data_IF_371999439297
#
_entry.id   IF_371999439297
#
_cell.length_a   1.000
_cell.length_b   1.000
_cell.length_c   1.000
_cell.angle_alpha   90.00
_cell.angle_beta   90.00
_cell.angle_gamma   90.00
#
_symmetry.space_group_name_H-M   'P 1'
#
loop_
_entity.id
_entity.type
_entity.pdbx_description
1 polymer ?
#
# COMPACT_ATOMS: atom_id res chain seq x y z
N UNK A 1 -10.14 23.36 6.33
CA UNK A 1 -8.42 23.92 5.70
C UNK A 1 -8.92 25.39 5.08
N UNK A 2 -8.30 26.26 5.71
CA UNK A 2 -8.61 27.32 4.84
C UNK A 2 -8.32 27.78 3.39
N UNK A 3 -8.72 28.32 2.23
CA UNK A 3 -8.37 28.31 0.74
C UNK A 3 -6.97 29.09 0.80
N UNK A 4 -6.26 30.03 1.81
CA UNK A 4 -5.39 30.85 1.57
C UNK A 4 -3.91 29.95 1.92
N UNK A 5 -4.30 28.88 2.57
CA UNK A 5 -3.41 28.12 3.11
C UNK A 5 -2.86 27.25 1.43
N UNK A 6 -3.68 26.99 0.43
CA UNK A 6 -3.78 25.95 -0.91
C UNK A 6 -3.09 27.15 -1.80
N UNK A 7 -2.52 28.35 -1.71
CA UNK A 7 -2.02 29.31 -2.74
C UNK A 7 -0.62 29.54 -1.92
N UNK A 8 -0.09 29.48 -1.07
CA UNK A 8 1.33 29.57 -0.24
C UNK A 8 1.72 27.92 -0.98
N UNK A 9 1.61 27.16 -1.47
CA UNK A 9 1.97 26.00 -1.32
C UNK A 9 2.42 26.34 -3.24
N UNK A 10 2.28 27.10 -3.88
CA UNK A 10 2.29 26.44 -5.19
C UNK A 10 1.23 26.20 -5.90
N UNK A 11 0.21 25.53 -5.52
CA UNK A 11 -0.91 24.81 -6.00
C UNK A 11 -2.02 25.79 -5.54
N UNK A 12 -2.74 25.39 -7.62
CA UNK A 12 -4.02 26.14 -7.36
C UNK A 12 -5.30 25.76 -6.46
N UNK A 13 -5.69 26.71 -5.55
CA UNK A 13 -7.16 26.47 -5.20
C UNK A 13 -8.11 25.63 -6.44
N UNK A 14 -8.62 24.24 -5.92
CA UNK A 14 -9.68 23.19 -6.80
C UNK A 14 -10.48 24.14 -7.51
N UNK A 15 -10.82 25.23 -7.00
CA UNK A 15 -12.14 26.27 -7.40
C UNK A 15 -10.90 26.62 -8.52
N UNK A 16 -10.15 27.03 -8.60
CA UNK A 16 -9.61 27.87 -9.14
C UNK A 16 -9.27 27.62 -10.66
N UNK A 17 -8.46 25.57 -10.78
CA UNK A 17 -8.28 25.15 -11.76
C UNK A 17 -9.45 24.55 -12.75
N UNK A 18 -10.58 24.23 -11.83
CA UNK A 18 -11.94 23.83 -12.08
C UNK A 18 -12.43 25.32 -13.19
N UNK A 19 -12.25 26.24 -12.83
CA UNK A 19 -12.97 27.48 -13.29
C UNK A 19 -11.98 28.00 -14.69
N UNK A 20 -10.40 27.36 -14.61
CA UNK A 20 -9.50 27.69 -16.19
C UNK A 20 -10.21 26.86 -17.12
N UNK A 21 -10.32 25.80 -16.78
CA UNK A 21 -11.00 24.55 -17.38
C UNK A 21 -12.27 24.80 -18.04
N UNK A 22 -13.34 25.17 -17.25
CA UNK A 22 -14.57 25.94 -17.79
C UNK A 22 -14.21 26.74 -18.77
N UNK A 23 -13.56 27.73 -18.99
CA UNK A 23 -13.30 29.02 -19.40
C UNK A 23 -12.96 28.41 -20.76
N UNK A 24 -11.70 27.15 -20.87
CA UNK A 24 -10.90 27.18 -21.57
C UNK A 24 -12.40 26.06 -22.68
N UNK A 25 -12.67 25.38 -22.07
CA UNK A 25 -13.51 24.14 -22.29
C UNK A 25 -14.68 25.07 -23.61
N UNK A 26 -15.13 25.74 -22.57
CA UNK A 26 -16.07 26.86 -22.98
C UNK A 26 -15.67 27.58 -24.50
N UNK A 27 -14.36 28.06 -24.80
CA UNK A 27 -13.80 29.14 -25.45
C UNK A 27 -13.53 28.19 -26.80
N UNK A 28 -13.07 26.82 -26.32
CA UNK A 28 -12.59 25.87 -27.43
C UNK A 28 -13.93 25.77 -28.03
N UNK A 29 -14.90 25.44 -27.63
CA UNK A 29 -16.49 25.36 -28.38
C UNK A 29 -17.11 26.48 -29.28
N UNK A 30 -16.22 27.65 -29.05
CA UNK A 30 -16.74 28.89 -29.46
C UNK A 30 -18.05 29.62 -28.84
N UNK A 31 -18.18 29.26 -27.87
CA UNK A 31 -19.79 29.31 -27.04
C UNK A 31 -19.36 31.08 -26.13
N UNK A 32 -20.50 31.73 -26.25
CA UNK A 32 -20.86 32.37 -24.91
C UNK A 32 -21.44 31.81 -23.73
N UNK A 33 -20.52 32.55 -22.79
CA UNK A 33 -21.01 32.22 -21.60
C UNK A 33 -22.76 32.00 -21.57
N UNK A 34 -23.42 33.05 -21.99
CA UNK A 34 -24.76 32.93 -22.17
C UNK A 34 -25.18 31.80 -22.96
N UNK A 35 -24.77 31.30 -23.86
CA UNK A 35 -25.31 29.99 -24.41
C UNK A 35 -25.10 28.91 -23.84
N UNK A 36 -23.80 28.68 -22.80
CA UNK A 36 -23.74 27.82 -22.46
C UNK A 36 -24.39 27.67 -21.36
N UNK A 37 -24.71 28.73 -20.09
CA UNK A 37 -25.96 28.94 -19.31
C UNK A 37 -27.42 28.41 -20.19
N UNK A 38 -27.76 28.46 -21.60
CA UNK A 38 -28.83 28.51 -21.87
C UNK A 38 -29.03 26.87 -22.02
N UNK A 39 -27.90 26.32 -23.10
CA UNK A 39 -27.82 24.58 -22.81
C UNK A 39 -27.63 24.02 -21.90
N UNK A 40 -26.63 24.36 -20.97
CA UNK A 40 -26.81 23.66 -19.56
C UNK A 40 -27.81 23.72 -18.29
N UNK A 41 -28.76 24.39 -18.81
CA UNK A 41 -30.12 25.13 -17.73
C UNK A 41 -29.32 25.29 -16.25
N UNK A 42 -28.42 26.48 -16.42
CA UNK A 42 -27.81 27.28 -15.08
C UNK A 42 -28.03 28.59 -15.40
N UNK A 43 -28.24 28.78 -14.38
CA UNK A 43 -28.16 30.51 -14.71
C UNK A 43 -26.67 31.29 -15.13
N UNK A 44 -27.03 32.29 -15.61
CA UNK A 44 -25.44 33.02 -16.36
C UNK A 44 -25.10 33.77 -15.23
N UNK A 45 -25.59 33.99 -13.85
CA UNK A 45 -25.13 34.24 -12.73
C UNK A 45 -23.91 33.42 -11.95
N UNK A 46 -24.64 32.25 -11.79
CA UNK A 46 -23.73 31.39 -11.09
C UNK A 46 -22.52 30.63 -12.16
N UNK A 47 -23.18 30.74 -13.47
CA UNK A 47 -22.03 30.52 -14.08
C UNK A 47 -20.37 30.99 -14.49
N UNK A 48 -21.23 32.75 -14.00
CA UNK A 48 -20.04 33.62 -14.03
C UNK A 48 -19.13 33.21 -12.65
N UNK A 49 -19.64 33.20 -11.52
CA UNK A 49 -19.41 32.61 -10.24
C UNK A 49 -18.32 31.61 -10.20
N UNK A 50 -18.85 30.44 -11.19
CA UNK A 50 -18.23 29.55 -11.19
C UNK A 50 -16.72 29.35 -12.03
N UNK A 51 -16.84 30.63 -13.14
CA UNK A 51 -15.65 30.94 -13.92
C UNK A 51 -15.23 31.92 -13.10
N UNK A 52 -15.47 32.73 -12.08
CA UNK A 52 -14.42 33.22 -11.26
C UNK A 52 -13.56 32.34 -10.09
N UNK A 53 -14.15 31.09 -9.71
CA UNK A 53 -13.37 30.43 -9.13
C UNK A 53 -14.21 30.20 -7.58
N UNK A 54 -15.26 31.57 -7.53
CA UNK A 54 -15.36 31.14 -6.19
C UNK A 54 -17.05 30.67 -5.74
N UNK A 55 -17.37 29.68 -6.66
CA UNK A 55 -18.43 28.70 -6.36
C UNK A 55 -18.06 27.42 -6.27
N UNK A 56 -18.87 26.96 -5.22
CA UNK A 56 -18.92 25.32 -4.88
C UNK A 56 -20.23 24.99 -6.06
N UNK A 57 -19.67 24.25 -7.12
CA UNK A 57 -20.78 23.29 -7.86
C UNK A 57 -21.15 22.37 -7.47
N UNK A 58 -22.35 21.26 -7.01
CA UNK A 58 -22.72 20.14 -7.08
C UNK A 58 -22.38 19.00 -8.58
N UNK A 59 -21.68 18.03 -8.59
CA UNK A 59 -21.64 16.92 -9.16
C UNK A 59 -22.80 16.57 -10.28
N UNK A 60 -23.92 16.97 -9.91
CA UNK A 60 -25.21 16.75 -11.23
C UNK A 60 -25.09 18.35 -11.87
N UNK A 61 -24.83 19.68 -11.40
CA UNK A 61 -24.68 20.56 -12.14
C UNK A 61 -23.65 20.72 -13.36
N UNK A 62 -22.27 20.30 -12.35
CA UNK A 62 -21.49 19.79 -13.41
C UNK A 62 -20.98 19.11 -14.46
N UNK A 63 -22.11 17.97 -14.12
CA UNK A 63 -22.03 17.02 -15.59
C UNK A 63 -23.02 17.56 -16.68
N UNK A 64 -24.53 18.66 -16.17
CA UNK A 64 -24.98 19.05 -16.99
C UNK A 64 -23.98 20.40 -18.09
N UNK A 65 -23.12 20.80 -17.15
CA UNK A 65 -22.33 21.89 -18.04
C UNK A 65 -21.25 20.81 -18.83
N UNK A 66 -20.81 19.81 -18.27
CA UNK A 66 -20.01 18.93 -19.22
C UNK A 66 -20.29 18.31 -20.20
N UNK A 67 -21.76 17.99 -20.17
CA UNK A 67 -22.00 17.82 -21.06
C UNK A 67 -22.96 18.81 -22.72
N UNK A 68 -23.46 19.80 -21.76
CA UNK A 68 -23.57 20.97 -22.75
C UNK A 68 -21.98 21.11 -23.06
N UNK A 69 -21.08 20.90 -22.78
CA UNK A 69 -19.64 21.68 -23.55
C UNK A 69 -19.33 19.96 -24.32
N UNK A 70 -20.38 19.12 -24.37
CA UNK A 70 -19.85 18.14 -25.02
C UNK A 70 -18.46 17.34 -24.73
N UNK A 71 -18.09 17.36 -23.38
CA UNK A 71 -16.64 17.00 -22.91
C UNK A 71 -17.01 16.22 -21.56
N UNK A 72 -15.97 15.08 -21.36
CA UNK A 72 -16.50 13.68 -20.14
C UNK A 72 -16.30 14.75 -19.07
N UNK A 73 -16.83 14.92 -17.87
CA UNK A 73 -16.39 15.37 -16.79
C UNK A 73 -15.73 14.97 -15.87
N UNK A 74 -14.89 14.39 -16.42
CA UNK A 74 -13.37 14.07 -15.80
C UNK A 74 -12.95 15.30 -16.46
N UNK A 75 -12.96 15.27 -17.80
CA UNK A 75 -11.86 16.32 -18.22
C UNK A 75 -11.93 17.78 -17.54
N UNK A 76 -13.07 17.95 -16.58
CA UNK A 76 -12.93 19.71 -16.01
C UNK A 76 -12.37 19.35 -14.99
N UNK A 77 -12.43 17.96 -14.35
CA UNK A 77 -11.67 17.70 -12.91
C UNK A 77 -10.61 17.55 -13.15
N UNK A 78 -9.54 16.91 -13.90
CA UNK A 78 -8.74 16.49 -14.52
C UNK A 78 -7.95 17.39 -13.47
N UNK A 79 -6.76 17.03 -12.82
CA UNK A 79 -5.50 17.98 -12.54
C UNK A 79 -4.86 18.86 -13.56
N UNK A 80 -4.85 20.22 -14.26
CA UNK A 80 -3.68 20.82 -14.97
C UNK A 80 -2.35 20.10 -14.69
N UNK A 81 -2.32 19.38 -14.41
CA UNK A 81 -0.80 18.81 -14.48
C UNK A 81 -0.21 18.51 -15.42
N UNK A 82 -1.20 18.05 -16.38
CA UNK A 82 -0.45 17.96 -18.16
C UNK A 82 0.28 19.16 -18.72
N UNK A 83 0.01 20.24 -18.20
CA UNK A 83 0.96 21.42 -18.71
C UNK A 83 1.81 22.16 -18.15
N UNK A 84 2.02 21.67 -16.69
CA UNK A 84 3.08 21.55 -15.78
C UNK A 84 4.16 21.04 -16.15
N UNK A 85 5.46 21.91 -16.29
CA UNK A 85 6.80 20.99 -16.38
C UNK A 85 6.79 19.97 -15.41
N UNK A 86 6.07 19.46 -14.42
CA UNK A 86 5.94 18.27 -13.40
C UNK A 86 5.51 17.08 -14.02
N UNK A 87 3.65 17.62 -15.03
CA UNK A 87 2.98 16.52 -15.34
C UNK A 87 3.28 16.20 -16.89
N UNK A 88 3.99 16.78 -17.82
CA UNK A 88 5.25 16.49 -18.73
C UNK A 88 6.09 15.35 -17.67
N UNK A 89 6.93 15.86 -17.20
CA UNK A 89 7.76 15.00 -16.50
C UNK A 89 7.24 13.72 -16.28
N UNK A 90 6.34 13.82 -15.50
CA UNK A 90 5.36 12.13 -14.90
C UNK A 90 4.96 11.69 -16.05
N UNK A 91 4.51 11.98 -17.01
CA UNK A 91 4.52 11.55 -18.23
C UNK A 91 5.19 10.67 -18.99
N UNK A 92 6.29 11.50 -19.02
CA UNK A 92 7.48 11.36 -19.48
C UNK A 92 8.01 9.94 -18.92
N UNK A 93 8.40 9.88 -17.39
CA UNK A 93 8.91 9.38 -16.65
C UNK A 93 7.62 8.09 -16.62
N UNK A 94 6.81 7.91 -16.57
CA UNK A 94 5.22 6.90 -16.58
C UNK A 94 6.04 5.93 -18.06
N UNK A 95 6.15 6.64 -19.21
CA UNK A 95 6.41 5.97 -20.48
C UNK A 95 7.82 5.55 -20.67
N UNK A 96 9.03 6.27 -19.62
CA UNK A 96 10.26 5.45 -19.60
C UNK A 96 10.26 3.89 -19.49
N UNK A 97 11.62 3.40 -20.09
CA UNK A 97 12.16 1.94 -19.95
C UNK A 97 12.65 2.11 -18.59
N UNK A 98 12.51 0.63 -17.58
CA UNK A 98 13.26 0.28 -16.27
C UNK A 98 14.59 1.01 -16.18
N UNK A 99 15.55 0.91 -17.19
CA UNK A 99 16.87 1.62 -17.14
C UNK A 99 16.66 3.32 -17.14
N UNK A 100 15.95 3.85 -17.79
CA UNK A 100 15.79 5.51 -18.51
C UNK A 100 15.30 5.86 -16.66
N UNK A 101 14.11 4.80 -16.04
CA UNK A 101 13.27 5.69 -14.81
C UNK A 101 14.44 5.92 -13.72
N UNK A 102 15.24 4.40 -14.02
CA UNK A 102 16.53 4.23 -12.92
C UNK A 102 17.68 5.54 -12.67
N UNK A 103 18.35 6.16 -14.30
CA UNK A 103 18.88 7.39 -14.72
C UNK A 103 18.28 8.39 -14.18
N UNK A 104 16.84 8.72 -14.35
CA UNK A 104 16.35 10.07 -13.97
C UNK A 104 16.37 9.97 -12.37
N UNK A 105 16.08 9.08 -11.67
CA UNK A 105 15.72 9.09 -10.16
C UNK A 105 17.08 9.12 -9.64
N UNK A 106 18.02 8.98 -10.12
CA UNK A 106 19.79 8.49 -9.77
C UNK A 106 20.09 10.20 -9.93
N UNK A 107 20.12 11.05 -10.80
CA UNK A 107 20.05 12.04 -11.27
C UNK A 107 19.54 13.21 -9.79
N UNK A 108 18.21 13.07 -9.82
CA UNK A 108 17.21 14.02 -9.31
C UNK A 108 17.75 13.52 -7.61
N UNK A 109 18.28 13.03 -7.36
CA UNK A 109 19.08 12.62 -6.13
C UNK A 109 18.20 12.03 -5.08
N UNK A 110 17.31 11.03 -5.78
CA UNK A 110 17.05 9.84 -5.38
C UNK A 110 17.92 9.45 -4.63
N UNK A 111 18.46 8.08 -3.78
CA UNK A 111 19.51 7.70 -3.27
C UNK A 111 20.07 6.95 -4.47
N UNK A 112 21.12 7.15 -4.32
CA UNK A 112 22.00 6.18 -5.66
C UNK A 112 21.30 4.55 -5.20
N UNK A 113 22.09 3.91 -6.49
CA UNK A 113 22.04 2.33 -5.62
C UNK A 113 22.99 1.85 -4.24
N UNK A 114 22.79 2.56 -3.64
CA UNK A 114 22.30 2.11 -2.18
C UNK A 114 20.65 2.00 -1.99
N UNK A 115 20.34 0.74 -2.49
CA UNK A 115 18.90 0.68 -1.91
C UNK A 115 19.45 0.31 -0.22
N UNK A 116 19.12 1.23 0.91
CA UNK A 116 19.59 0.71 1.61
C UNK A 116 19.48 -0.78 2.22
N UNK A 117 20.21 -1.09 2.28
CA UNK A 117 20.86 -2.99 2.48
C UNK A 117 19.88 -3.29 2.81
N UNK A 118 18.43 -3.65 2.00
CA UNK A 118 17.36 -4.36 1.74
C UNK A 118 17.40 -5.74 2.88
N UNK A 119 18.82 -6.30 2.78
CA UNK A 119 19.03 -7.52 3.80
C UNK A 119 18.84 -7.09 5.27
N UNK A 120 19.39 -6.12 5.76
CA UNK A 120 19.01 -5.55 7.07
C UNK A 120 17.48 -5.15 7.80
N UNK A 121 16.55 -4.71 6.33
CA UNK A 121 15.21 -4.77 6.86
C UNK A 121 14.76 -6.31 6.55
N UNK A 122 14.15 -6.70 7.74
CA UNK A 122 13.72 -8.48 8.06
C UNK A 122 12.24 -8.19 7.80
N UNK A 123 11.28 -8.49 6.94
CA UNK A 123 9.95 -8.55 7.05
C UNK A 123 8.84 -9.86 7.22
N UNK A 124 9.01 -10.10 8.75
CA UNK A 124 8.14 -11.38 8.52
C UNK A 124 6.69 -11.52 8.38
N UNK A 125 5.99 -11.90 7.41
CA UNK A 125 4.88 -12.06 6.90
C UNK A 125 3.67 -13.29 7.36
N UNK A 126 2.60 -13.09 7.27
CA UNK A 126 1.90 -13.89 7.64
C UNK A 126 0.67 -14.02 8.50
N UNK A 127 -0.16 -14.96 8.76
CA UNK A 127 -1.28 -14.61 9.53
C UNK A 127 -1.29 -15.06 10.71
N UNK A 128 -2.08 -14.49 11.59
CA UNK A 128 -1.96 -14.43 13.17
C UNK A 128 -1.91 -16.25 13.47
N UNK A 129 -1.23 -16.12 14.83
CA UNK A 129 -0.96 -17.35 15.38
C UNK A 129 0.35 -18.10 14.52
N UNK A 130 0.69 -17.65 13.34
CA UNK A 130 1.99 -18.00 12.95
C UNK A 130 3.15 -17.96 13.62
N UNK A 131 2.96 -17.09 14.78
CA UNK A 131 4.23 -16.80 15.69
C UNK A 131 5.32 -15.77 15.40
N UNK A 132 5.40 -14.82 14.52
CA UNK A 132 5.93 -13.96 14.18
C UNK A 132 5.97 -12.49 15.51
N UNK A 133 4.99 -12.38 16.08
CA UNK A 133 5.50 -11.29 17.10
C UNK A 133 6.53 -11.96 17.99
N UNK A 134 6.34 -13.26 18.58
CA UNK A 134 7.12 -14.23 19.65
C UNK A 134 8.58 -14.30 18.72
N UNK A 135 8.63 -14.60 17.56
CA UNK A 135 9.88 -14.67 16.87
C UNK A 135 10.93 -13.48 16.69
N UNK A 136 10.00 -12.62 16.25
CA UNK A 136 10.49 -11.00 16.48
C UNK A 136 11.07 -10.71 16.96
N UNK A 137 10.10 -10.50 18.27
CA UNK A 137 11.11 -9.99 19.45
C UNK A 137 12.45 -10.99 20.22
N UNK A 138 12.11 -12.34 19.84
CA UNK A 138 13.36 -12.99 20.15
C UNK A 138 14.33 -13.10 19.48
N UNK A 139 14.46 -12.73 17.89
CA UNK A 139 15.34 -12.28 16.88
C UNK A 139 16.17 -11.23 17.02
N UNK A 140 15.55 -9.96 17.59
CA UNK A 140 15.25 -8.77 17.55
C UNK A 140 16.43 -9.05 18.77
N UNK A 141 16.12 -9.83 19.98
CA UNK A 141 17.68 -9.64 21.62
C UNK A 141 18.15 -10.78 20.97
N UNK A 142 18.56 -11.44 19.93
CA UNK A 142 19.63 -12.14 19.50
C UNK A 142 20.67 -11.75 18.34
N UNK A 143 20.19 -10.66 17.57
CA UNK A 143 20.48 -10.01 16.92
C UNK A 143 20.95 -8.54 16.87
N UNK A 144 20.01 -8.23 18.28
CA UNK A 144 20.63 -6.72 18.52
C UNK A 144 19.99 -5.62 17.33
N UNK A 145 19.09 -6.59 16.74
CA UNK A 145 18.20 -5.34 15.88
C UNK A 145 16.58 -5.03 16.85
N UNK A 146 16.37 -3.66 16.33
CA UNK A 146 14.89 -3.22 16.67
C UNK A 146 13.78 -4.03 16.11
N UNK A 147 12.96 -4.51 16.56
CA UNK A 147 11.39 -4.92 16.35
C UNK A 147 10.39 -4.06 16.31
N UNK A 148 9.57 -4.20 15.53
CA UNK A 148 8.70 -3.16 15.36
C UNK A 148 6.98 -4.11 14.38
N UNK A 149 6.02 -4.20 15.18
CA UNK A 149 5.07 -4.64 14.14
C UNK A 149 4.66 -3.51 13.66
N UNK A 150 3.52 -3.39 12.42
CA UNK A 150 2.88 -2.29 11.77
C UNK A 150 1.66 -2.01 11.80
N UNK A 151 1.09 -3.27 12.96
CA UNK A 151 -0.11 -2.45 13.40
C UNK A 151 0.10 -1.61 14.87
N UNK A 152 0.91 -1.40 15.89
CA UNK A 152 1.25 -0.68 16.24
C UNK A 152 1.97 1.03 15.84
N UNK A 153 2.75 0.66 14.68
CA UNK A 153 2.82 1.86 13.31
C UNK A 153 1.20 2.91 12.99
N UNK A 154 0.33 1.67 12.75
CA UNK A 154 -1.24 2.42 12.57
C UNK A 154 -1.94 2.23 13.52
N UNK A 155 -1.45 2.19 14.93
CA UNK A 155 -2.14 2.58 15.58
C UNK A 155 -2.11 3.65 16.48
N UNK A 156 -0.51 3.89 16.09
CA UNK A 156 -0.08 5.28 16.40
C UNK A 156 -0.53 6.19 15.29
N UNK A 157 -0.07 6.09 13.96
CA UNK A 157 -1.10 7.16 13.23
C UNK A 157 -2.27 7.31 12.87
N UNK A 158 -3.04 6.37 13.54
CA UNK A 158 -4.74 6.78 13.59
C UNK A 158 -5.11 7.21 14.86
N UNK A 159 -4.31 6.88 16.20
CA UNK A 159 -4.50 7.54 17.39
C UNK A 159 -5.87 6.39 18.15
N UNK A 160 -6.21 5.04 17.56
CA UNK A 160 -6.87 4.14 17.91
C UNK A 160 -6.68 3.23 17.20
N UNK A 161 -7.31 2.33 18.08
CA UNK A 161 -6.92 0.86 17.90
C UNK A 161 -6.89 0.33 16.36
N UNK A 162 -6.34 -0.78 15.83
CA UNK A 162 -6.82 -1.35 14.78
C UNK A 162 -7.98 -1.81 14.49
N UNK A 163 -8.56 -2.44 15.60
CA UNK A 163 -10.10 -2.86 15.61
C UNK A 163 -10.92 -1.73 15.49
N UNK A 164 -10.42 -0.13 15.88
CA UNK A 164 -11.45 0.44 15.80
C UNK A 164 -11.04 1.26 14.27
N UNK A 165 -9.98 1.14 13.47
CA UNK A 165 -9.62 1.50 12.26
C UNK A 165 -10.33 1.23 11.18
N UNK A 166 -11.06 -0.28 11.50
CA UNK A 166 -11.54 -1.08 10.41
C UNK A 166 -12.79 -0.79 10.33
N UNK A 167 -13.65 -0.47 11.87
CA UNK A 167 -15.16 -0.33 12.23
C UNK A 167 -15.28 1.09 11.69
N UNK A 168 -14.09 1.88 11.62
CA UNK A 168 -14.37 3.33 11.25
C UNK A 168 -14.57 3.30 9.81
N UNK A 169 -12.94 3.09 9.25
CA UNK A 169 -12.46 3.54 8.06
C UNK A 169 -12.47 1.85 7.02
N UNK A 170 -12.81 0.96 7.64
CA UNK A 170 -13.07 -0.27 6.96
C UNK A 170 -11.06 -0.52 6.38
N UNK A 171 -11.32 -1.81 5.55
CA UNK A 171 -10.46 -2.18 5.14
C UNK A 171 -9.29 -1.45 4.60
N UNK A 172 -10.37 -0.43 3.44
CA UNK A 172 -9.36 0.41 3.02
C UNK A 172 -8.57 1.15 3.25
N UNK A 173 -9.31 1.76 4.33
CA UNK A 173 -8.27 2.89 5.61
C UNK A 173 -7.37 2.36 6.05
N UNK A 174 -8.02 0.98 6.63
CA UNK A 174 -6.59 -0.37 7.10
C UNK A 174 -4.96 0.09 6.00
N UNK A 175 -5.48 -0.31 5.01
CA UNK A 175 -4.74 -0.45 4.36
C UNK A 175 -3.56 0.63 3.75
N UNK A 176 -4.24 1.98 3.60
CA UNK A 176 -3.53 3.43 3.44
C UNK A 176 -2.95 3.57 4.72
N UNK A 177 -2.95 3.21 6.19
CA UNK A 177 -2.86 3.39 7.12
C UNK A 177 -1.31 2.23 7.49
N UNK A 178 -1.63 1.16 6.83
CA UNK A 178 -0.32 0.13 6.55
C UNK A 178 0.46 0.74 5.73
N UNK A 179 0.05 0.95 4.66
CA UNK A 179 1.36 1.66 3.64
C UNK A 179 1.88 2.70 4.24
N UNK A 180 1.32 3.75 4.78
CA UNK A 180 1.95 4.89 5.52
C UNK A 180 2.92 4.13 6.32
N UNK A 181 2.11 3.53 7.54
CA UNK A 181 3.43 2.88 8.45
C UNK A 181 4.92 2.25 7.62
N UNK A 182 4.27 1.33 6.52
CA UNK A 182 5.82 0.20 6.41
C UNK A 182 6.26 1.75 5.74
N UNK A 183 6.12 2.68 4.88
CA UNK A 183 6.70 3.98 4.46
C UNK A 183 7.97 4.55 5.16
N UNK A 184 7.09 4.89 6.60
CA UNK A 184 7.72 5.26 7.07
C UNK A 184 9.18 4.72 8.01
N UNK A 185 8.31 3.18 8.59
CA UNK A 185 9.68 2.41 8.79
C UNK A 185 10.66 2.26 8.14
N UNK A 186 10.41 2.12 7.14
CA UNK A 186 11.21 1.93 5.84
C UNK A 186 12.51 3.12 5.64
N UNK A 187 11.76 4.33 5.90
CA UNK A 187 12.73 5.49 5.86
C UNK A 187 13.12 6.09 7.10
N UNK A 188 12.82 5.54 8.18
CA UNK A 188 13.63 5.89 9.78
C UNK A 188 14.69 4.55 10.15
N UNK A 189 14.97 3.41 9.61
CA UNK A 189 15.54 2.65 10.17
C UNK A 189 16.40 1.93 8.81
N UNK A 190 17.50 1.94 9.00
CA UNK A 190 18.49 0.63 8.61
C UNK A 190 18.46 -0.31 8.15
N UNK A 191 18.22 -0.67 9.82
CA UNK A 191 17.99 -2.14 10.28
C UNK A 191 16.86 -2.49 11.07
N UNK A 192 15.96 -3.35 10.99
CA UNK A 192 14.97 -3.56 11.29
C UNK A 192 14.30 -4.71 11.07
N UNK A 193 14.17 -5.58 11.88
CA UNK A 193 13.06 -6.62 11.95
C UNK A 193 11.46 -5.92 12.24
N UNK A 194 10.43 -6.32 11.31
CA UNK A 194 9.04 -6.01 11.34
C UNK A 194 8.33 -7.25 11.12
N UNK A 195 7.32 -7.39 11.74
CA UNK A 195 6.15 -8.17 11.63
C UNK A 195 4.67 -7.46 10.78
N UNK A 196 4.22 -8.19 10.10
CA UNK A 196 3.64 -7.64 9.14
C UNK A 196 2.53 -8.29 8.77
N UNK A 197 1.16 -8.26 9.19
CA UNK A 197 -0.35 -9.04 9.28
C UNK A 197 -0.16 -9.19 7.75
N UNK A 198 -1.13 -10.27 7.56
CA UNK A 198 -1.30 -11.55 6.49
C UNK A 198 -2.04 -10.77 5.76
N UNK A 199 -3.04 -9.68 6.18
CA UNK A 199 -3.60 -8.63 4.98
C UNK A 199 -2.76 -7.87 3.69
N UNK A 200 -1.61 -7.73 3.72
CA UNK A 200 -0.95 -7.55 3.39
C UNK A 200 -0.88 -7.78 1.91
N UNK A 201 -0.84 -8.57 1.53
CA UNK A 201 -0.59 -9.36 0.16
C UNK A 201 -2.15 -9.13 -0.44
N UNK A 202 -3.31 -8.60 0.06
CA UNK A 202 -4.53 -8.27 -0.57
C UNK A 202 -4.22 -6.80 -1.14
N UNK A 203 -3.35 -5.84 -1.20
CA UNK A 203 -2.98 -4.77 -1.98
C UNK A 203 -1.45 -4.77 -2.70
N UNK A 204 -2.14 -5.45 -4.06
CA UNK A 204 -0.66 -5.27 -4.75
C UNK A 204 0.47 -4.47 -4.24
N UNK A 205 0.05 -2.93 -4.48
CA UNK A 205 0.77 -2.10 -4.39
C UNK A 205 1.56 -2.00 -2.69
N UNK A 206 0.75 -2.22 -1.46
CA UNK A 206 1.57 -2.34 -0.24
C UNK A 206 2.44 -3.66 -0.68
N UNK A 207 1.87 -4.56 -0.59
CA UNK A 207 2.75 -5.50 -1.26
C UNK A 207 4.35 -5.62 -1.77
N UNK A 208 4.08 -4.91 -3.03
CA UNK A 208 5.17 -4.91 -3.85
C UNK A 208 6.29 -3.88 -3.54
N UNK A 209 6.07 -3.19 -2.29
CA UNK A 209 6.60 -2.14 -1.54
C UNK A 209 7.28 -2.67 -0.49
N UNK A 210 6.77 -3.94 0.30
CA UNK A 210 7.37 -4.92 0.93
C UNK A 210 7.79 -5.48 0.34
N UNK A 211 8.02 -6.25 -0.75
CA UNK A 211 8.94 -7.01 -1.51
C UNK A 211 10.10 -6.04 -2.17
N UNK A 212 10.12 -4.85 -2.30
CA UNK A 212 11.00 -4.27 -3.05
C UNK A 212 12.36 -3.43 -1.66
N UNK A 213 11.69 -3.13 -0.46
CA UNK A 213 12.25 -2.78 0.83
C UNK A 213 12.80 -3.20 1.78
N UNK A 214 12.27 -4.47 1.70
CA UNK A 214 12.50 -5.20 2.77
C UNK A 214 13.10 -7.12 2.24
N UNK A 215 13.62 -7.79 2.72
CA UNK A 215 14.18 -9.47 3.29
C UNK A 215 12.96 -9.81 3.64
N UNK A 216 11.72 -10.45 3.23
CA UNK A 216 10.51 -10.73 3.39
C UNK A 216 10.60 -12.41 3.35
N UNK A 217 9.95 -12.79 5.02
CA UNK A 217 10.10 -14.15 5.18
C UNK A 217 8.62 -14.53 5.37
N UNK A 218 7.81 -15.48 4.91
CA UNK A 218 6.64 -16.02 5.16
C UNK A 218 6.55 -16.89 6.15
N UNK A 219 5.94 -16.48 7.52
CA UNK A 219 6.05 -17.57 8.63
C UNK A 219 4.84 -18.07 8.49
N UNK A 220 4.31 -19.34 8.34
CA UNK A 220 3.38 -20.06 8.59
C UNK A 220 3.53 -21.56 9.71
N UNK A 221 2.59 -21.86 9.79
CA UNK A 221 2.42 -23.26 10.82
C UNK A 221 0.54 -23.91 10.04
N UNK A 222 0.40 -25.11 10.29
CA UNK A 222 -0.77 -25.87 10.14
C UNK A 222 -2.00 -25.01 10.63
N UNK A 223 -2.87 -24.94 9.96
CA UNK A 223 -4.47 -24.40 10.46
C UNK A 223 -4.43 -24.75 12.09
N UNK A 224 -4.46 -25.99 12.49
CA UNK A 224 -4.42 -26.44 13.78
C UNK A 224 -3.62 -25.69 14.82
N UNK A 225 -2.00 -25.50 14.42
CA UNK A 225 -1.08 -24.59 15.30
C UNK A 225 -1.19 -23.25 15.61
N UNK A 226 -2.23 -22.79 14.34
CA UNK A 226 -2.54 -21.61 14.05
C UNK A 226 -4.12 -21.26 14.99
N UNK A 227 -4.84 -22.25 15.38
CA UNK A 227 -5.80 -22.46 16.15
C UNK A 227 -5.24 -22.46 17.48
N UNK A 228 -4.51 -22.94 18.06
CA UNK A 228 -4.14 -23.31 19.29
C UNK A 228 -3.74 -22.10 19.83
N UNK A 229 -2.40 -21.87 18.89
CA UNK A 229 -1.95 -20.67 19.44
C UNK A 229 -2.92 -19.53 19.40
N UNK A 230 -3.86 -19.03 18.59
CA UNK A 230 -5.18 -17.76 18.66
C UNK A 230 -5.76 -18.02 20.15
N UNK A 231 -6.47 -19.10 19.88
CA UNK A 231 -7.08 -19.62 21.39
C UNK A 231 -6.13 -19.71 22.84
N UNK A 232 -5.11 -20.15 23.15
CA UNK A 232 -3.71 -19.61 23.81
C UNK A 232 -3.72 -18.35 24.05
N UNK A 233 -3.86 -17.53 23.68
CA UNK A 233 -3.79 -16.07 23.65
C UNK A 233 -4.97 -15.28 23.91
N UNK A 234 -6.03 -16.00 24.66
CA UNK A 234 -7.86 -15.53 25.33
C UNK A 234 -8.32 -15.40 23.80
N UNK A 235 -8.26 -14.95 22.73
CA UNK A 235 -8.49 -15.16 21.57
C UNK A 235 -9.87 -16.28 21.57
N UNK A 236 -11.05 -16.10 21.85
CA UNK A 236 -12.12 -16.90 22.10
C UNK A 236 -12.79 -17.34 20.21
N UNK A 237 -12.67 -16.50 19.29
CA UNK A 237 -13.15 -16.25 18.27
C UNK A 237 -12.99 -17.50 17.63
N UNK A 238 -11.70 -18.40 17.04
CA UNK A 238 -11.69 -19.63 17.08
C UNK A 238 -12.00 -20.65 17.68
N UNK A 239 -12.79 -20.39 18.65
CA UNK A 239 -13.56 -21.83 19.98
C UNK A 239 -15.16 -21.72 19.49
N UNK A 240 -15.54 -20.75 18.71
CA UNK A 240 -16.90 -21.06 18.59
C UNK A 240 -16.71 -21.55 16.82
N UNK A 241 -17.05 -22.35 17.27
CA UNK A 241 -16.96 -23.03 15.51
C UNK A 241 -15.32 -23.58 14.78
N UNK A 242 -14.79 -24.18 15.78
CA UNK A 242 -13.63 -24.92 15.36
C UNK A 242 -13.45 -25.23 13.92
N UNK A 243 -14.06 -25.92 13.81
CA UNK A 243 -14.17 -27.22 12.33
C UNK A 243 -14.48 -25.79 11.16
N UNK A 244 -15.22 -25.00 11.49
CA UNK A 244 -15.31 -23.69 10.56
C UNK A 244 -14.51 -23.14 10.24
N UNK A 245 -13.67 -22.33 11.28
CA UNK A 245 -12.79 -21.88 11.13
C UNK A 245 -11.45 -22.31 10.96
N UNK A 246 -11.60 -23.19 11.33
CA UNK A 246 -10.20 -24.22 9.97
C UNK A 246 -10.24 -24.33 9.08
N UNK A 247 -11.44 -25.04 8.31
CA UNK A 247 -11.50 -24.18 6.91
C UNK A 247 -11.96 -22.93 6.28
N UNK A 248 -11.81 -22.35 6.87
CA UNK A 248 -12.34 -20.61 6.32
C UNK A 248 -10.64 -20.52 6.44
N UNK A 249 -9.65 -20.81 7.35
CA UNK A 249 -8.75 -20.61 7.60
C UNK A 249 -7.57 -21.52 6.14
N UNK A 250 -8.10 -22.76 6.31
CA UNK A 250 -7.35 -23.09 4.61
C UNK A 250 -7.98 -22.89 3.56
N UNK A 251 -9.10 -22.11 3.72
CA UNK A 251 -9.57 -21.54 2.15
C UNK A 251 -8.72 -20.38 1.81
N UNK A 252 -9.02 -19.11 2.82
CA UNK A 252 -7.77 -18.24 3.19
C UNK A 252 -6.53 -18.12 2.50
N UNK A 253 -6.01 -19.13 3.33
CA UNK A 253 -4.49 -19.16 3.32
C UNK A 253 -4.07 -19.82 1.70
N UNK A 254 -5.10 -21.09 0.95
CA UNK A 254 -5.02 -21.29 -0.31
C UNK A 254 -5.24 -20.69 -1.36
N UNK A 255 -6.17 -19.26 -0.98
CA UNK A 255 -6.43 -18.58 -2.03
C UNK A 255 -5.27 -17.72 -2.06
N UNK A 256 -4.48 -17.53 -1.07
CA UNK A 256 -3.48 -16.12 -0.60
C UNK A 256 -1.70 -16.81 -1.07
N UNK A 257 -2.08 -18.40 -1.57
CA UNK A 257 -0.70 -18.94 -1.42
C UNK A 257 0.30 -18.55 -2.35
N UNK A 258 -0.27 -18.46 -3.48
CA UNK A 258 0.33 -17.47 -5.10
C UNK A 258 0.89 -15.78 -4.15
N UNK A 259 0.51 -15.63 -3.55
CA UNK A 259 0.84 -14.11 -2.97
C UNK A 259 1.91 -14.62 -2.15
N UNK A 260 1.91 -15.36 -1.00
CA UNK A 260 3.04 -15.54 -0.17
C UNK A 260 4.07 -16.16 -0.34
N UNK A 261 3.83 -16.97 -1.41
CA UNK A 261 4.64 -17.63 -2.40
C UNK A 261 6.11 -16.54 -3.10
N UNK A 262 5.49 -15.44 -3.06
CA UNK A 262 6.48 -14.23 -3.67
C UNK A 262 7.20 -14.03 -2.84
N UNK A 263 7.46 -13.91 -1.45
CA UNK A 263 8.32 -13.78 -0.43
C UNK A 263 9.73 -14.56 -1.03
N UNK A 264 10.78 -13.64 -0.29
CA UNK A 264 12.08 -14.10 -0.36
C UNK A 264 11.83 -15.48 -0.11
N UNK A 265 12.18 -16.13 1.28
CA UNK A 265 11.82 -17.23 2.20
C UNK A 265 10.26 -17.42 2.64
N UNK A 266 10.53 -19.16 3.26
CA UNK A 266 9.58 -19.20 4.06
C UNK A 266 10.03 -20.25 5.14
N UNK A 267 9.31 -19.90 6.36
CA UNK A 267 9.78 -20.48 7.45
C UNK A 267 8.73 -21.32 8.15
N UNK A 268 8.06 -22.23 7.90
CA UNK A 268 7.40 -23.30 8.49
C UNK A 268 7.46 -23.82 10.04
N UNK A 269 6.56 -23.37 11.16
CA UNK A 269 6.61 -23.21 12.34
C UNK A 269 5.89 -24.38 13.01
N UNK A 270 5.83 -25.56 12.28
CA UNK A 270 4.50 -26.33 12.45
C UNK A 270 5.56 -27.78 12.89
N UNK A 271 4.70 -27.86 14.51
CA UNK A 271 4.85 -28.72 15.35
C UNK A 271 6.46 -28.49 16.19
N UNK A 272 6.67 -27.31 15.95
CA UNK A 272 8.57 -26.66 16.34
C UNK A 272 7.83 -26.02 17.74
N UNK A 273 8.76 -25.92 18.70
CA UNK A 273 8.53 -25.41 20.18
C UNK A 273 9.66 -23.83 19.86
N UNK A 274 9.09 -23.46 20.23
CA UNK A 274 10.03 -21.99 20.08
C UNK A 274 11.07 -21.56 20.03
N UNK A 275 11.66 -22.35 20.00
CA UNK A 275 13.34 -22.46 20.26
C UNK A 275 14.33 -22.94 18.90
N UNK A 276 13.47 -24.53 18.21
CA UNK A 276 13.43 -25.32 17.11
C UNK A 276 13.25 -23.19 16.08
N UNK A 277 11.99 -23.06 16.19
CA UNK A 277 11.28 -22.22 15.20
C UNK A 277 12.55 -20.76 14.89
N UNK A 278 12.82 -20.38 16.28
CA UNK A 278 13.81 -19.33 16.69
C UNK A 278 15.49 -19.85 15.45
N UNK A 279 15.92 -21.12 15.74
CA UNK A 279 17.09 -21.51 14.87
C UNK A 279 16.92 -21.23 13.43
N UNK A 280 15.53 -21.49 13.00
CA UNK A 280 14.84 -22.11 12.08
C UNK A 280 15.12 -20.32 11.13
N UNK A 281 14.85 -19.30 12.05
CA UNK A 281 14.52 -18.39 11.66
C UNK A 281 15.86 -17.49 11.35
N UNK A 282 16.67 -18.11 12.15
CA UNK A 282 18.13 -17.13 12.57
C UNK A 282 18.70 -17.80 11.23
N UNK A 283 18.35 -19.17 10.70
CA UNK A 283 19.36 -19.11 9.48
C UNK A 283 19.03 -19.07 8.37
N UNK A 284 17.70 -18.68 8.29
CA UNK A 284 17.06 -18.16 6.75
C UNK A 284 17.83 -16.39 6.77
N UNK A 285 17.83 -15.79 7.86
CA UNK A 285 18.32 -14.22 8.16
C UNK A 285 20.18 -14.04 8.44
N UNK A 286 20.85 -15.10 8.42
CA UNK A 286 21.66 -15.17 8.37
C UNK A 286 22.60 -14.75 7.03
N UNK A 287 22.06 -15.67 6.25
CA UNK A 287 23.04 -15.53 5.07
C UNK A 287 22.70 -14.12 4.07
N UNK A 288 21.54 -13.46 4.39
CA UNK A 288 20.73 -12.02 4.27
C UNK A 288 21.60 -11.34 4.59
N UNK A 289 21.80 -10.84 5.90
CA UNK A 289 22.75 -9.86 6.83
C UNK A 289 24.21 -9.86 6.87
N UNK A 290 24.28 -11.23 6.43
CA UNK A 290 26.06 -11.70 6.09
C UNK A 290 26.59 -11.10 3.99
N UNK A 291 25.84 -10.43 3.51
CA UNK A 291 25.86 -9.81 2.24
C UNK A 291 25.49 -11.09 0.90
N UNK A 292 25.41 -11.87 0.93
CA UNK A 292 25.05 -12.99 -0.06
C UNK A 292 24.09 -12.41 -1.16
N UNK A 293 24.25 -12.39 -2.64
CA UNK A 293 23.49 -11.95 -3.40
C UNK A 293 21.91 -12.42 -3.59
N UNK A 294 21.00 -11.91 -3.62
CA UNK A 294 20.06 -12.56 -3.57
C UNK A 294 19.65 -12.65 -4.73
N UNK A 295 19.30 -14.12 -5.16
CA UNK A 295 18.89 -14.28 -6.68
C UNK A 295 17.56 -12.56 -7.25
N UNK A 296 17.73 -12.70 -7.99
CA UNK A 296 17.28 -11.91 -8.97
C UNK A 296 15.78 -12.47 -9.15
N UNK A 297 14.95 -11.51 -9.94
CA UNK A 297 13.37 -11.11 -9.92
C UNK A 297 12.49 -12.93 -10.73
N UNK A 298 13.64 -13.75 -11.33
CA UNK A 298 12.87 -14.55 -11.89
C UNK A 298 13.40 -15.92 -11.49
N UNK A 299 14.29 -16.39 -10.50
CA UNK A 299 14.56 -17.39 -9.66
C UNK A 299 13.31 -17.33 -8.67
N UNK A 300 13.23 -15.60 -8.27
CA UNK A 300 11.63 -15.47 -7.07
C UNK A 300 10.25 -16.30 -7.53
N UNK A 301 10.28 -15.81 -8.84
CA UNK A 301 8.87 -16.66 -9.52
C UNK A 301 8.56 -18.11 -9.57
N UNK A 302 10.12 -18.53 -9.53
CA UNK A 302 10.45 -20.19 -9.90
C UNK A 302 9.58 -20.45 -8.46
N UNK A 303 10.73 -20.29 -6.97
CA UNK A 303 10.90 -20.36 -5.91
C UNK A 303 9.68 -20.51 -5.51
N UNK A 304 8.98 -19.64 -5.35
CA UNK A 304 7.88 -19.11 -5.15
C UNK A 304 6.30 -20.08 -5.13
N UNK A 305 6.54 -20.40 -7.07
CA UNK A 305 5.73 -21.68 -6.82
C UNK A 305 5.73 -23.08 -6.38
N UNK A 306 7.27 -23.20 -6.13
CA UNK A 306 7.50 -24.35 -5.60
C UNK A 306 7.22 -24.30 -3.88
N UNK A 307 7.60 -23.02 -3.23
CA UNK A 307 6.65 -23.10 -1.71
C UNK A 307 5.24 -23.00 -2.23
N UNK A 308 4.29 -22.52 -2.86
CA UNK A 308 3.03 -22.62 -3.05
C UNK A 308 2.23 -24.10 -3.06
N UNK A 309 3.41 -24.60 -3.88
CA UNK A 309 2.91 -25.94 -3.99
C UNK A 309 3.19 -27.31 -2.73
N UNK A 310 3.89 -27.13 -2.23
CA UNK A 310 4.69 -27.52 -0.83
C UNK A 310 3.52 -27.29 0.06
N UNK A 311 2.87 -26.06 0.25
CA UNK A 311 2.45 -25.78 1.21
C UNK A 311 0.77 -26.03 0.73
N UNK A 312 0.34 -26.09 -0.43
CA UNK A 312 -0.73 -26.88 -0.86
C UNK A 312 -1.44 -28.36 -0.78
N UNK A 313 0.15 -28.77 -0.49
CA UNK A 313 0.29 -30.47 -0.15
C UNK A 313 0.35 -30.50 1.36
N UNK A 314 0.51 -29.65 1.89
CA UNK A 314 0.56 -29.45 4.05
C UNK A 314 -0.88 -29.39 4.13
N UNK A 315 -1.60 -28.63 3.35
CA UNK A 315 -3.45 -27.92 3.93
C UNK A 315 -3.93 -29.02 2.54
#
# INVERSE_FOLDING_TARGET
MTEKALTESGLMAPGAALAARLREARRRRGMSRRQLADISQVSMRYLALLESGDGNVSVAVLCRIAAALDTPVANLLQDSDGASPAGDMAARFAAATPHQKRAILEILGAPHDDAPDRRRRIALVGVRGGGKSTLGRLASARLDVPFREVSDGIEQLAGVPVSEVVALYGQDGLRRYEATSLAELAARHDELIVAVGGGIVETEANFDFLLSHFHTIWVHALPADHIARVSAQGDDRPMRGYTEAQRHLEVMLSKRAAQFARTDAALDTSGLDVDGALADLLGLIAPWMAGEAAPQGVARQKAGLQKAAVYKAAV
#
